data_IF_072158044089
#
_entry.id   IF_072158044089
#
_cell.length_a   1.000
_cell.length_b   1.000
_cell.length_c   1.000
_cell.angle_alpha   90.00
_cell.angle_beta   90.00
_cell.angle_gamma   90.00
#
_symmetry.space_group_name_H-M   'P 1'
#
loop_
_entity.id
_entity.type
_entity.pdbx_description
1 polymer ?
#
# COMPACT_ATOMS: atom_id res chain seq x y z
N UNK A 1 -31.38 8.94 5.52
CA UNK A 1 -30.00 8.86 5.63
C UNK A 1 -29.23 7.64 5.67
N UNK A 2 -28.43 7.06 4.82
CA UNK A 2 -27.54 5.98 3.93
C UNK A 2 -26.31 6.24 5.45
N UNK A 3 -26.41 5.81 6.54
CA UNK A 3 -25.42 5.77 6.92
C UNK A 3 -24.10 4.63 6.45
N UNK A 4 -23.47 5.44 6.05
CA UNK A 4 -22.15 4.71 4.61
C UNK A 4 -21.52 3.76 5.89
N UNK A 5 -21.70 2.56 6.17
CA UNK A 5 -21.07 1.33 6.92
C UNK A 5 -19.92 1.27 7.24
N UNK A 6 -19.18 2.41 6.20
CA UNK A 6 -17.30 2.37 5.99
C UNK A 6 -16.75 3.93 6.17
N UNK A 7 -17.40 4.83 7.49
CA UNK A 7 -16.47 5.56 7.86
C UNK A 7 -16.11 5.45 8.86
N UNK A 8 -14.48 5.46 8.34
CA UNK A 8 -13.14 5.65 9.37
C UNK A 8 -13.03 6.56 9.73
N UNK A 9 -13.17 6.70 11.02
CA UNK A 9 -12.34 7.95 11.76
C UNK A 9 -10.77 7.83 11.79
N UNK A 10 -9.20 8.25 11.34
CA UNK A 10 -8.08 8.07 11.39
C UNK A 10 -7.63 9.34 12.38
N UNK A 11 -6.99 8.64 13.28
CA UNK A 11 -6.23 9.98 14.54
C UNK A 11 -5.12 9.07 14.66
N UNK A 12 -3.72 10.11 14.53
CA UNK A 12 -2.50 10.09 14.71
C UNK A 12 -1.85 10.67 16.29
N UNK A 13 -1.42 9.68 16.81
CA UNK A 13 -0.67 10.03 18.34
C UNK A 13 0.83 9.87 18.15
N UNK A 14 1.53 10.65 18.03
CA UNK A 14 2.90 10.49 18.15
C UNK A 14 3.85 9.70 16.98
N UNK A 15 3.22 10.31 15.91
CA UNK A 15 3.23 9.38 14.82
C UNK A 15 2.83 8.03 14.62
N UNK A 16 2.01 7.50 15.60
CA UNK A 16 1.81 6.24 15.34
C UNK A 16 0.34 6.20 15.24
N UNK A 17 -0.25 5.39 13.93
CA UNK A 17 -1.80 5.67 13.94
C UNK A 17 -2.21 4.76 14.93
N UNK A 18 -3.74 5.47 15.83
CA UNK A 18 -4.54 4.47 16.56
C UNK A 18 -5.05 3.89 15.93
N UNK A 19 -4.84 2.34 15.88
CA UNK A 19 -5.58 1.04 15.47
C UNK A 19 -6.80 0.45 16.55
N UNK A 20 -7.31 0.43 15.81
CA UNK A 20 -8.73 -0.61 16.85
C UNK A 20 -8.06 -2.19 16.15
N UNK A 21 -7.80 -3.22 17.28
CA UNK A 21 -7.32 -4.35 17.23
C UNK A 21 -9.02 -5.23 17.32
N UNK A 22 -9.44 -6.43 16.53
CA UNK A 22 -10.45 -7.10 16.92
C UNK A 22 -9.91 -8.33 16.88
N UNK A 23 -10.24 -9.54 17.49
CA UNK A 23 -10.35 -10.86 17.46
C UNK A 23 -11.08 -11.84 16.71
N UNK A 24 -10.47 -12.33 15.60
CA UNK A 24 -11.48 -12.94 14.31
C UNK A 24 -10.85 -14.54 15.30
N UNK A 25 -12.29 -15.36 15.26
CA UNK A 25 -12.23 -16.98 15.60
C UNK A 25 -11.94 -17.46 14.32
N UNK A 26 -10.78 -17.55 13.61
CA UNK A 26 -10.64 -18.36 12.59
C UNK A 26 -9.89 -20.03 13.08
N UNK A 27 -10.02 -20.89 12.43
CA UNK A 27 -10.46 -22.17 12.60
C UNK A 27 -9.34 -22.95 13.58
N UNK A 28 -8.23 -22.20 13.82
CA UNK A 28 -6.78 -22.97 14.41
C UNK A 28 -5.90 -22.24 15.16
N UNK A 29 -6.25 -20.62 15.42
CA UNK A 29 -5.43 -19.66 16.49
C UNK A 29 -6.63 -18.58 16.52
N UNK A 30 -6.55 -17.92 17.86
CA UNK A 30 -6.89 -16.54 17.75
C UNK A 30 -6.17 -15.79 17.49
N UNK A 31 -5.89 -15.42 16.09
CA UNK A 31 -5.36 -14.61 15.82
C UNK A 31 -6.09 -12.79 15.51
N UNK A 32 -5.58 -11.95 16.32
CA UNK A 32 -5.69 -10.34 16.34
C UNK A 32 -5.27 -10.10 15.01
N UNK A 33 -6.41 -9.13 14.65
CA UNK A 33 -6.20 -7.97 13.42
C UNK A 33 -6.63 -6.43 13.74
N UNK A 34 -5.46 -5.89 13.42
CA UNK A 34 -5.73 -4.70 13.79
C UNK A 34 -5.35 -3.97 12.38
N UNK A 35 -6.86 -2.71 12.57
CA UNK A 35 -6.49 -1.79 11.15
C UNK A 35 -6.81 -0.47 11.75
N UNK A 36 -6.29 0.20 10.92
CA UNK A 36 -5.98 1.89 11.21
C UNK A 36 -7.29 2.25 10.99
N UNK A 37 -8.03 3.07 11.93
CA UNK A 37 -9.46 3.87 12.28
C UNK A 37 -10.30 2.79 12.94
N UNK A 38 -11.00 3.41 13.09
CA UNK A 38 -12.20 2.53 13.50
C UNK A 38 -13.55 2.59 13.05
N UNK A 39 -14.59 1.79 13.20
CA UNK A 39 -15.95 2.11 12.47
C UNK A 39 -17.06 2.90 13.67
N UNK A 40 -17.38 3.49 12.81
CA UNK A 40 -18.36 4.73 13.74
C UNK A 40 -20.36 3.65 14.11
N UNK A 41 -20.04 2.57 13.76
CA UNK A 41 -21.42 1.72 13.96
C UNK A 41 -21.09 0.64 13.50
N UNK A 42 -22.86 -0.33 13.45
CA UNK A 42 -23.00 -1.62 12.69
C UNK A 42 -24.16 -1.55 12.93
N UNK A 43 -24.70 -2.38 12.01
CA UNK A 43 -26.24 -3.22 11.64
C UNK A 43 -26.45 -4.42 11.54
N UNK A 44 -27.76 -4.80 12.18
CA UNK A 44 -28.01 -5.63 12.55
C UNK A 44 -29.38 -5.84 11.17
N UNK A 45 -29.01 -6.65 10.28
CA UNK A 45 -30.49 -6.89 9.48
C UNK A 45 -31.62 -7.28 9.96
N UNK A 46 -32.36 -6.86 9.05
CA UNK A 46 -34.07 -7.41 9.28
C UNK A 46 -34.20 -9.03 10.04
N UNK A 47 -33.35 -9.63 9.11
CA UNK A 47 -33.30 -11.29 9.47
C UNK A 47 -32.48 -12.32 10.76
N UNK A 48 -31.88 -10.63 11.56
CA UNK A 48 -30.97 -10.75 12.90
C UNK A 48 -29.71 -11.56 12.37
N UNK A 49 -29.05 -11.24 11.27
CA UNK A 49 -27.46 -11.41 10.91
C UNK A 49 -26.80 -10.08 11.30
N UNK A 50 -25.86 -10.32 12.32
CA UNK A 50 -25.05 -8.91 12.74
C UNK A 50 -23.83 -9.05 11.03
N UNK A 51 -24.15 -7.86 10.63
CA UNK A 51 -22.66 -7.53 9.59
C UNK A 51 -21.99 -6.70 10.11
N UNK A 52 -20.81 -6.52 9.68
CA UNK A 52 -19.41 -5.59 9.92
C UNK A 52 -18.80 -5.78 11.44
N UNK A 53 -19.01 -4.77 11.98
CA UNK A 53 -18.00 -4.69 13.52
C UNK A 53 -19.79 -5.07 14.47
N UNK A 54 -20.67 -5.65 13.83
CA UNK A 54 -21.84 -5.81 14.83
C UNK A 54 -21.06 -7.44 15.63
N UNK A 55 -20.69 -8.11 14.60
CA UNK A 55 -20.10 -9.62 14.87
C UNK A 55 -18.95 -10.01 16.07
N UNK A 56 -18.09 -8.83 16.68
CA UNK A 56 -17.40 -8.43 17.59
C UNK A 56 -18.10 -8.74 19.03
N UNK A 57 -18.93 -8.13 19.20
CA UNK A 57 -19.82 -8.55 20.37
C UNK A 57 -21.43 -9.05 20.15
N UNK A 58 -21.21 -10.36 19.52
CA UNK A 58 -23.11 -11.31 19.00
C UNK A 58 -24.12 -10.83 20.33
N UNK A 59 -23.75 -10.96 21.26
CA UNK A 59 -24.81 -10.74 22.87
C UNK A 59 -24.86 -9.61 22.95
N UNK A 60 -24.29 -8.16 22.94
CA UNK A 60 -24.20 -7.04 23.09
C UNK A 60 -25.77 -6.21 21.81
N UNK A 61 -24.69 -6.35 20.13
CA UNK A 61 -25.80 -5.88 19.30
C UNK A 61 -26.49 -7.20 18.66
N UNK A 62 -27.91 -7.17 18.98
CA UNK A 62 -28.35 -8.61 18.38
C UNK A 62 -30.05 -7.91 18.26
N UNK A 63 -30.21 -7.10 18.34
CA UNK A 63 -31.87 -6.49 17.94
C UNK A 63 -31.62 -6.14 16.46
N UNK A 64 -33.00 -6.63 15.84
CA UNK A 64 -33.19 -7.21 14.62
C UNK A 64 -33.31 -5.54 13.64
N UNK A 65 -32.87 -4.99 12.72
CA UNK A 65 -33.43 -4.17 11.98
C UNK A 65 -32.96 -2.70 12.72
N UNK A 66 -31.64 -3.21 13.08
CA UNK A 66 -31.38 -1.93 14.24
C UNK A 66 -29.84 -1.46 13.84
N UNK A 67 -29.34 -0.15 13.93
CA UNK A 67 -28.33 0.44 13.87
C UNK A 67 -27.77 0.91 14.92
N UNK A 68 -26.33 0.45 14.95
CA UNK A 68 -26.02 0.38 16.69
C UNK A 68 -24.41 1.43 16.29
N UNK A 69 -24.56 2.29 16.88
CA UNK A 69 -24.07 3.71 16.66
C UNK A 69 -22.40 3.51 17.15
N UNK A 70 -21.60 3.91 17.32
CA UNK A 70 -20.35 3.90 18.49
C UNK A 70 -20.03 5.12 18.83
N UNK A 71 -20.84 5.99 19.92
CA UNK A 71 -20.56 7.01 20.50
C UNK A 71 -19.99 6.90 21.24
N UNK A 72 -19.07 6.13 22.42
CA UNK A 72 -18.00 5.96 23.06
C UNK A 72 -16.72 5.05 22.51
N UNK A 73 -15.62 5.96 22.99
CA UNK A 73 -14.07 5.26 22.34
C UNK A 73 -13.45 5.71 23.37
N UNK A 74 -13.11 4.69 23.62
CA UNK A 74 -11.77 3.86 25.02
C UNK A 74 -10.79 4.34 24.03
N UNK A 75 -9.90 5.27 24.17
CA UNK A 75 -8.53 4.73 23.53
C UNK A 75 -7.41 4.43 25.41
N UNK A 76 -6.79 3.39 24.57
CA UNK A 76 -5.33 2.39 26.26
C UNK A 76 -4.46 3.13 25.09
N UNK A 77 -3.50 4.18 25.40
CA UNK A 77 -2.12 4.25 25.31
C UNK A 77 -1.39 3.31 26.22
N UNK A 78 -0.27 2.54 25.85
CA UNK A 78 0.59 1.80 26.10
C UNK A 78 1.81 2.56 26.23
N UNK A 79 2.51 2.64 27.59
CA UNK A 79 3.84 3.32 27.26
C UNK A 79 4.99 2.83 27.73
N UNK A 80 6.34 3.27 27.50
CA UNK A 80 7.76 2.16 27.98
C UNK A 80 7.81 3.59 29.33
N UNK A 81 7.65 3.33 30.16
CA UNK A 81 8.51 3.85 31.38
C UNK A 81 10.22 4.09 31.01
N UNK A 82 10.84 4.54 31.02
CA UNK A 82 12.42 4.87 31.12
C UNK A 82 12.81 5.38 32.57
N UNK A 83 11.99 4.78 33.51
CA UNK A 83 12.52 4.58 35.05
C UNK A 83 13.53 3.45 34.99
N UNK A 84 14.64 3.59 35.07
CA UNK A 84 16.08 2.37 35.20
C UNK A 84 16.73 2.28 33.97
N UNK A 85 16.18 3.03 32.76
CA UNK A 85 16.86 3.01 31.73
C UNK A 85 17.67 4.14 31.42
N UNK A 86 18.89 3.89 30.33
CA UNK A 86 20.09 5.29 30.65
C UNK A 86 18.60 6.31 29.28
N UNK A 87 17.64 6.49 29.48
CA UNK A 87 16.70 8.10 28.78
C UNK A 87 15.78 8.01 30.15
N UNK A 88 15.31 9.18 30.20
CA UNK A 88 14.46 10.06 31.32
C UNK A 88 12.82 10.28 30.50
N UNK A 89 11.93 9.47 30.60
CA UNK A 89 10.29 10.33 30.91
C UNK A 89 9.96 8.89 30.02
N UNK A 90 8.76 9.01 29.52
CA UNK A 90 8.60 8.08 28.63
C UNK A 90 7.58 7.82 27.46
N UNK A 91 7.83 6.85 26.32
CA UNK A 91 7.68 6.59 25.53
C UNK A 91 6.86 5.99 24.88
N UNK A 92 5.68 6.41 24.04
CA UNK A 92 4.98 5.87 23.68
C UNK A 92 4.80 4.17 23.04
N UNK A 93 4.50 3.37 22.96
CA UNK A 93 4.47 2.55 22.29
C UNK A 93 3.07 1.47 22.10
N UNK A 94 2.04 1.55 22.30
CA UNK A 94 0.93 1.26 21.22
C UNK A 94 0.03 2.45 21.36
N UNK A 95 -0.86 2.62 20.44
CA UNK A 95 -2.63 3.08 20.60
C UNK A 95 -3.62 2.79 20.30
N UNK A 96 -4.30 1.94 21.14
CA UNK A 96 -5.25 1.06 20.68
C UNK A 96 -6.73 1.62 21.19
N UNK A 97 -7.44 1.50 20.48
CA UNK A 97 -9.41 2.13 20.51
C UNK A 97 -9.79 0.68 20.39
N UNK A 98 -10.80 0.96 21.49
CA UNK A 98 -12.34 0.02 21.62
C UNK A 98 -13.26 0.86 21.38
N UNK A 99 -13.72 0.65 20.48
CA UNK A 99 -15.26 1.95 20.38
C UNK A 99 -16.43 0.94 20.98
N UNK A 100 -17.38 1.72 21.49
CA UNK A 100 -18.77 1.00 22.38
C UNK A 100 -19.92 2.08 21.96
N UNK A 101 -21.00 1.35 21.93
CA UNK A 101 -22.29 1.69 22.00
C UNK A 101 -22.65 2.19 23.17
N UNK A 102 -23.22 3.55 23.71
CA UNK A 102 -23.75 3.53 24.98
C UNK A 102 -24.90 4.63 24.75
N UNK A 103 -26.01 4.14 25.51
CA UNK A 103 -27.16 5.03 25.78
C UNK A 103 -26.72 6.27 26.41
N UNK A 104 -26.92 5.92 27.52
CA UNK A 104 -27.16 6.92 28.52
C UNK A 104 -25.45 8.06 28.46
N UNK A 105 -24.90 8.67 27.99
CA UNK A 105 -23.54 9.14 27.48
C UNK A 105 -22.48 8.25 28.17
N UNK A 106 -22.52 7.35 29.10
CA UNK A 106 -21.48 6.52 29.48
C UNK A 106 -21.47 7.07 31.19
N UNK A 107 -22.78 7.41 31.34
CA UNK A 107 -22.67 7.04 33.18
C UNK A 107 -22.01 6.09 33.91
N UNK A 108 -22.16 4.89 33.39
CA UNK A 108 -21.77 3.48 33.38
C UNK A 108 -20.68 3.70 32.69
N UNK A 109 -19.01 2.98 32.86
CA UNK A 109 -17.89 2.69 32.28
C UNK A 109 -17.57 1.55 31.60
N UNK A 110 -18.49 1.05 32.25
CA UNK A 110 -18.98 -0.40 30.91
C UNK A 110 -19.95 -0.43 30.17
N UNK A 111 -20.37 0.08 29.86
CA UNK A 111 -22.11 0.28 28.79
C UNK A 111 -22.34 -0.52 28.42
N UNK A 112 -22.78 -0.78 29.22
CA UNK A 112 -23.69 -2.44 29.43
C UNK A 112 -25.22 -2.25 28.56
N UNK A 113 -25.27 -0.99 27.90
CA UNK A 113 -26.66 -0.62 27.32
C UNK A 113 -26.45 -0.10 25.61
N UNK A 114 -26.54 -1.07 24.93
CA UNK A 114 -26.54 -0.43 23.22
C UNK A 114 -27.27 0.95 22.90
N UNK A 115 -26.34 1.67 22.39
CA UNK A 115 -27.56 2.77 21.66
C UNK A 115 -28.17 2.44 20.37
N UNK A 116 -29.09 1.77 20.60
CA UNK A 116 -29.51 1.22 19.16
C UNK A 116 -31.23 2.01 18.30
N UNK A 117 -30.79 2.38 17.14
CA UNK A 117 -31.60 3.26 16.41
C UNK A 117 -32.24 1.98 15.34
N UNK A 118 -33.86 2.28 15.22
CA UNK A 118 -34.69 0.96 14.13
C UNK A 118 -33.96 2.11 12.93
N UNK A 119 -34.48 1.35 12.28
CA UNK A 119 -34.59 1.30 10.30
C UNK A 119 -36.11 2.20 10.54
N UNK A 120 -36.01 3.35 9.92
CA UNK A 120 -37.14 4.43 9.85
C UNK A 120 -37.86 5.24 10.85
N UNK A 121 -36.73 5.62 11.34
CA UNK A 121 -37.13 7.07 12.22
C UNK A 121 -36.99 8.25 11.44
N UNK A 122 -37.73 9.22 11.25
CA UNK A 122 -37.30 10.18 10.61
C UNK A 122 -37.36 11.26 11.51
N UNK A 123 -37.24 11.00 12.68
CA UNK A 123 -36.65 12.42 13.64
C UNK A 123 -35.71 12.63 13.57
N UNK A 124 -35.65 13.81 14.19
CA UNK A 124 -33.60 14.51 14.44
C UNK A 124 -33.25 13.67 15.96
N UNK A 125 -32.31 12.64 15.51
CA UNK A 125 -31.52 12.08 16.68
C UNK A 125 -30.54 12.52 16.94
N UNK A 126 -30.29 13.13 18.27
CA UNK A 126 -29.29 13.72 18.96
C UNK A 126 -28.10 12.71 19.26
N UNK A 127 -27.12 12.44 19.21
CA UNK A 127 -26.31 11.70 19.97
C UNK A 127 -24.69 12.18 20.32
N UNK A 128 -25.19 11.82 21.80
CA UNK A 128 -23.83 12.12 22.45
C UNK A 128 -22.50 11.49 22.34
N UNK A 129 -21.37 12.04 22.23
CA UNK A 129 -20.05 11.26 22.21
C UNK A 129 -19.58 11.12 23.09
N UNK A 130 -18.72 10.60 23.45
CA UNK A 130 -17.72 10.78 24.40
C UNK A 130 -16.49 9.86 24.23
N UNK A 131 -15.66 10.36 25.08
CA UNK A 131 -13.87 9.49 25.27
C UNK A 131 -13.27 9.00 25.95
N UNK A 132 -12.97 8.30 26.31
CA UNK A 132 -11.95 7.88 27.90
C UNK A 132 -10.85 7.41 27.35
N UNK A 133 -9.54 7.82 28.16
CA UNK A 133 -8.40 7.58 27.76
C UNK A 133 -7.86 7.21 29.21
N UNK A 134 -7.14 5.98 28.70
CA UNK A 134 -6.53 5.15 29.30
C UNK A 134 -4.69 4.75 29.22
N UNK A 135 -4.03 5.41 30.61
CA UNK A 135 -2.78 4.95 30.48
C UNK A 135 -2.14 4.23 31.33
N UNK A 136 -1.08 2.96 30.25
CA UNK A 136 -0.84 1.78 31.02
C UNK A 136 0.58 2.02 30.86
N UNK A 137 1.53 1.23 31.85
CA UNK A 137 3.09 1.36 31.73
C UNK A 137 3.23 -0.18 30.82
N UNK A 138 3.68 -0.21 30.21
CA UNK A 138 4.14 -1.52 29.65
C UNK A 138 5.75 -1.32 29.11
N UNK A 139 6.93 -2.31 30.17
CA UNK A 139 8.41 -2.13 29.58
C UNK A 139 8.61 -3.31 29.06
N UNK A 140 7.66 -4.53 28.81
CA UNK A 140 7.88 -5.72 28.05
C UNK A 140 8.24 -5.32 26.39
N UNK A 141 7.79 -4.33 25.89
CA UNK A 141 7.67 -4.05 24.84
C UNK A 141 8.92 -2.96 24.30
N UNK A 142 9.93 -3.07 23.41
CA UNK A 142 10.56 -2.05 23.79
C UNK A 142 10.27 -0.47 22.30
N UNK A 143 10.74 0.27 22.48
CA UNK A 143 10.18 1.60 21.33
C UNK A 143 10.66 1.01 20.42
N UNK A 144 11.69 0.45 19.87
CA UNK A 144 12.17 -0.21 18.41
C UNK A 144 10.88 -0.90 17.38
N UNK A 145 10.46 -1.84 18.65
CA UNK A 145 9.15 -2.70 18.06
C UNK A 145 7.85 -2.33 17.98
N UNK A 146 7.23 -1.15 18.44
CA UNK A 146 6.53 -0.70 18.50
C UNK A 146 5.47 -0.90 17.52
N UNK A 147 6.00 -1.37 16.21
CA UNK A 147 5.51 -1.35 15.05
C UNK A 147 4.63 -2.76 14.70
N UNK A 148 5.19 -3.86 15.32
CA UNK A 148 5.33 -5.45 15.53
C UNK A 148 3.72 -5.80 15.55
N UNK A 149 2.99 -5.36 16.72
CA UNK A 149 2.00 -5.48 16.89
C UNK A 149 1.02 -5.37 15.72
N UNK A 150 1.06 -4.15 14.59
CA UNK A 150 0.53 -3.48 13.37
C UNK A 150 0.73 -4.58 12.47
N UNK A 151 2.30 -4.44 12.17
CA UNK A 151 2.66 -5.43 10.66
C UNK A 151 2.21 -6.82 11.32
N UNK A 152 2.46 -7.71 12.55
CA UNK A 152 1.72 -9.05 12.52
C UNK A 152 0.38 -9.58 11.91
N UNK A 153 -0.29 -8.13 12.10
CA UNK A 153 -1.61 -8.20 12.23
C UNK A 153 -2.48 -7.90 11.00
N UNK A 154 -1.48 -7.55 9.87
CA UNK A 154 -1.91 -7.44 8.47
C UNK A 154 -1.61 -8.67 7.90
N UNK A 155 -2.75 -9.20 7.08
CA UNK A 155 -2.74 -10.87 6.90
C UNK A 155 -1.60 -10.85 5.65
N UNK A 156 -0.70 -11.61 5.78
CA UNK A 156 0.60 -12.07 4.57
C UNK A 156 0.08 -12.54 3.12
N UNK A 157 -0.70 -11.41 2.60
CA UNK A 157 -1.12 -12.23 1.31
C UNK A 157 -0.25 -12.77 0.43
N UNK A 158 0.04 -13.95 0.36
CA UNK A 158 1.03 -14.89 -0.73
C UNK A 158 0.72 -14.31 -1.92
N UNK A 159 0.17 -13.31 -2.46
CA UNK A 159 0.22 -12.87 -4.29
C UNK A 159 1.24 -11.44 -4.15
N UNK A 160 2.03 -11.17 -3.52
CA UNK A 160 3.20 -10.93 -3.74
C UNK A 160 4.53 -11.37 -4.41
N UNK A 161 4.48 -12.64 -3.96
CA UNK A 161 5.77 -13.45 -4.39
C UNK A 161 5.28 -13.53 -5.95
N UNK A 162 3.95 -13.72 -6.64
CA UNK A 162 3.50 -13.75 -7.92
C UNK A 162 4.26 -12.81 -8.68
N UNK A 163 4.56 -11.48 -8.39
CA UNK A 163 4.92 -10.34 -8.66
C UNK A 163 6.59 -10.47 -9.27
N UNK A 164 7.07 -11.04 -7.59
CA UNK A 164 8.68 -11.08 -8.04
C UNK A 164 8.61 -12.05 -8.88
N UNK A 165 7.96 -13.50 -8.51
CA UNK A 165 8.49 -14.70 -10.10
C UNK A 165 8.24 -13.97 -11.04
N UNK A 166 7.63 -13.02 -11.84
CA UNK A 166 6.98 -12.71 -12.68
C UNK A 166 8.54 -11.88 -13.22
N UNK A 167 8.83 -10.84 -12.08
CA UNK A 167 10.25 -10.34 -12.90
C UNK A 167 10.84 -10.60 -13.18
N UNK A 168 11.84 -11.74 -12.09
CA UNK A 168 12.57 -12.85 -12.18
C UNK A 168 12.66 -13.56 -13.49
N UNK A 169 11.83 -13.87 -14.15
CA UNK A 169 11.42 -14.67 -15.59
C UNK A 169 12.04 -13.15 -16.60
N UNK A 170 11.06 -12.37 -16.40
CA UNK A 170 11.80 -11.43 -17.58
C UNK A 170 12.96 -11.21 -17.96
N UNK A 171 13.45 -11.03 -16.29
CA UNK A 171 15.26 -10.79 -16.33
C UNK A 171 15.82 -11.47 -16.61
N UNK A 172 15.71 -12.91 -16.49
CA UNK A 172 16.55 -14.39 -17.00
C UNK A 172 16.45 -13.64 -18.52
N UNK A 173 14.96 -13.63 -18.85
CA UNK A 173 15.13 -14.16 -20.39
C UNK A 173 15.56 -13.05 -21.19
N UNK A 174 15.56 -11.49 -20.78
CA UNK A 174 16.13 -10.63 -21.40
C UNK A 174 17.82 -10.61 -21.31
N UNK A 175 18.00 -10.95 -20.33
CA UNK A 175 19.37 -11.40 -20.04
C UNK A 175 20.30 -11.95 -21.01
N UNK A 176 19.69 -13.72 -21.01
CA UNK A 176 19.86 -14.84 -21.97
C UNK A 176 19.68 -14.23 -23.28
N UNK A 177 18.90 -13.31 -23.73
CA UNK A 177 18.77 -13.02 -25.02
C UNK A 177 20.20 -12.04 -25.34
N UNK A 178 20.30 -11.34 -24.92
CA UNK A 178 21.76 -10.14 -24.74
C UNK A 178 23.02 -10.96 -24.68
N UNK A 179 22.99 -11.98 -23.46
CA UNK A 179 24.26 -12.81 -23.35
C UNK A 179 24.20 -13.79 -24.85
N UNK A 180 23.17 -14.05 -25.92
CA UNK A 180 23.24 -14.67 -26.69
C UNK A 180 23.88 -14.13 -28.34
N UNK A 181 23.33 -13.01 -28.26
CA UNK A 181 24.02 -11.57 -29.30
C UNK A 181 25.25 -11.33 -29.19
N UNK A 182 25.21 -11.16 -27.79
CA UNK A 182 26.91 -10.71 -27.63
C UNK A 182 27.88 -11.84 -27.82
N UNK A 183 27.69 -13.33 -27.25
CA UNK A 183 28.28 -14.43 -27.91
C UNK A 183 28.57 -14.74 -29.52
N UNK A 184 27.24 -14.25 -30.30
CA UNK A 184 27.44 -14.43 -31.68
C UNK A 184 28.30 -13.65 -32.25
N UNK A 185 27.89 -12.39 -31.61
CA UNK A 185 28.80 -11.22 -32.49
C UNK A 185 30.39 -11.01 -31.78
N UNK A 186 30.62 -12.17 -30.47
CA UNK A 186 32.25 -12.49 -30.34
C UNK A 186 32.93 -13.37 -31.10
N UNK A 187 32.06 -14.89 -31.27
CA UNK A 187 32.47 -15.69 -31.89
C UNK A 187 32.38 -15.39 -33.72
N UNK A 188 31.21 -15.07 -34.31
CA UNK A 188 31.62 -13.83 -35.69
C UNK A 188 33.00 -13.58 -35.86
N UNK A 189 33.43 -12.31 -34.66
CA UNK A 189 34.38 -11.23 -34.48
C UNK A 189 35.94 -11.61 -34.29
N UNK A 190 36.09 -12.66 -33.42
CA UNK A 190 37.24 -13.76 -33.46
C UNK A 190 37.15 -14.28 -34.63
N UNK A 191 36.20 -14.80 -35.23
CA UNK A 191 36.44 -16.09 -36.81
C UNK A 191 37.11 -14.77 -37.58
N UNK A 192 36.68 -13.83 -37.94
CA UNK A 192 36.83 -13.06 -38.65
C UNK A 192 38.49 -12.25 -38.23
N UNK A 193 38.92 -12.24 -37.70
CA UNK A 193 40.22 -11.74 -37.09
C UNK A 193 40.97 -12.76 -37.00
N UNK A 194 40.94 -13.76 -36.82
CA UNK A 194 41.75 -15.19 -37.15
C UNK A 194 41.98 -15.22 -38.95
N UNK A 195 40.53 -14.89 -39.58
CA UNK A 195 40.94 -14.91 -40.98
C UNK A 195 41.93 -14.04 -41.74
N UNK A 196 42.08 -12.53 -40.85
CA UNK A 196 42.14 -11.46 -41.22
C UNK A 196 44.57 -11.35 -41.46
N UNK A 197 44.44 -12.27 -40.15
CA UNK A 197 46.10 -12.38 -39.93
C UNK A 197 46.51 -13.46 -40.66
N UNK A 198 45.76 -14.11 -41.96
CA UNK A 198 46.86 -14.70 -42.93
C UNK A 198 46.38 -13.29 -43.97
N UNK A 199 45.77 -12.56 -44.47
CA UNK A 199 45.60 -11.48 -45.39
C UNK A 199 45.87 -10.11 -45.61
N UNK A 200 47.17 -9.86 -44.80
CA UNK A 200 48.13 -8.61 -44.56
C UNK A 200 47.74 -7.45 -45.46
N UNK A 201 46.99 -7.80 -46.70
CA UNK A 201 47.53 -6.24 -47.79
C UNK A 201 45.65 -5.73 -48.06
N UNK A 202 44.64 -6.54 -47.13
CA UNK A 202 43.33 -5.94 -47.59
C UNK A 202 42.53 -5.42 -46.82
N UNK A 203 43.24 -4.77 -45.24
CA UNK A 203 42.82 -4.05 -44.35
C UNK A 203 42.34 -2.73 -44.59
N UNK A 204 43.29 -1.88 -45.73
CA UNK A 204 42.52 -0.66 -45.92
C UNK A 204 41.56 -0.09 -46.45
N UNK A 205 41.09 -1.11 -46.98
CA UNK A 205 39.60 -0.33 -47.75
C UNK A 205 38.15 -0.73 -47.18
N UNK A 206 38.40 -0.68 -46.02
CA UNK A 206 36.74 -1.15 -44.93
C UNK A 206 36.36 -0.59 -43.92
N UNK A 207 35.43 -0.47 -43.71
CA UNK A 207 34.85 0.73 -42.40
C UNK A 207 34.08 2.60 -43.04
N UNK A 208 33.96 2.74 -41.62
CA UNK A 208 33.75 3.92 -41.52
C UNK A 208 34.45 4.89 -41.99
N UNK A 209 35.74 4.77 -42.12
CA UNK A 209 36.80 5.50 -42.67
C UNK A 209 36.90 5.93 -44.42
N UNK A 210 36.49 4.62 -44.88
CA UNK A 210 35.77 5.33 -45.72
C UNK A 210 34.73 6.32 -46.35
N UNK A 211 33.48 6.01 -45.59
CA UNK A 211 32.54 7.16 -45.27
C UNK A 211 32.89 8.66 -44.93
N UNK A 212 33.98 8.64 -44.22
CA UNK A 212 34.52 9.76 -44.11
C UNK A 212 34.69 10.78 -45.42
N UNK A 213 34.70 10.46 -46.44
CA UNK A 213 35.22 10.93 -47.99
C UNK A 213 33.76 11.21 -48.63
N UNK A 214 32.68 10.47 -48.24
CA UNK A 214 31.28 10.23 -48.70
C UNK A 214 30.61 10.84 -47.99
N UNK A 215 30.81 11.14 -46.79
CA UNK A 215 29.84 12.09 -45.89
C UNK A 215 29.63 14.31 -46.71
N UNK A 216 30.67 14.39 -47.10
CA UNK A 216 30.94 15.67 -47.98
C UNK A 216 30.67 15.63 -49.06
N UNK A 217 30.09 14.72 -49.38
CA UNK A 217 29.43 14.49 -51.18
C UNK A 217 28.27 15.58 -51.22
N UNK A 218 28.31 16.35 -51.90
CA UNK A 218 26.43 16.72 -52.01
C UNK A 218 25.35 15.53 -52.29
N UNK A 219 24.32 15.00 -52.11
CA UNK A 219 23.32 14.15 -52.39
C UNK A 219 22.91 14.77 -53.58
N UNK A 220 22.88 13.76 -54.90
CA UNK A 220 22.40 13.79 -56.32
C UNK A 220 20.83 14.42 -56.32
N UNK A 221 20.05 14.73 -55.20
CA UNK A 221 18.77 15.55 -55.06
C UNK A 221 18.37 15.99 -53.76
N UNK A 222 19.53 16.89 -53.47
CA UNK A 222 19.58 17.66 -52.14
C UNK A 222 18.62 18.64 -51.88
N UNK A 223 17.76 19.11 -53.02
CA UNK A 223 16.50 19.86 -52.41
C UNK A 223 15.32 18.97 -52.20
N UNK A 224 15.22 17.84 -52.78
CA UNK A 224 14.52 17.11 -52.07
C UNK A 224 14.17 16.31 -50.68
N UNK A 225 15.73 16.23 -50.60
CA UNK A 225 15.94 15.81 -49.15
C UNK A 225 15.82 17.04 -48.14
N UNK A 226 16.06 18.46 -48.22
CA UNK A 226 15.66 19.69 -47.79
C UNK A 226 14.04 19.40 -47.28
N UNK A 227 13.59 19.64 -48.29
CA UNK A 227 12.06 19.36 -48.30
C UNK A 227 11.63 18.36 -47.12
N UNK A 228 12.07 17.40 -47.80
CA UNK A 228 11.62 16.36 -46.86
C UNK A 228 11.78 16.14 -45.37
N UNK A 229 13.14 16.96 -45.14
CA UNK A 229 13.51 16.89 -43.47
C UNK A 229 12.81 18.01 -42.90
N UNK A 230 12.38 19.48 -43.92
CA UNK A 230 12.39 20.59 -43.40
C UNK A 230 10.54 20.17 -43.20
N UNK A 231 9.55 19.48 -44.19
CA UNK A 231 8.56 19.12 -43.40
C UNK A 231 8.20 17.98 -42.29
N UNK A 232 9.28 17.10 -42.56
CA UNK A 232 9.09 16.13 -41.27
C UNK A 232 9.41 16.63 -39.87
N UNK A 233 10.73 17.21 -39.96
CA UNK A 233 11.02 18.46 -38.83
C UNK A 233 9.36 19.09 -38.04
N UNK A 234 8.60 20.00 -38.72
CA UNK A 234 7.67 20.38 -39.18
C UNK A 234 6.64 19.89 -38.13
N UNK A 235 6.20 18.61 -38.75
CA UNK A 235 5.44 18.03 -38.73
C UNK A 235 5.88 17.05 -37.10
N UNK A 236 6.74 16.79 -36.57
CA UNK A 236 7.29 15.96 -35.74
C UNK A 236 7.12 17.11 -34.87
N UNK A 237 7.74 17.72 -34.42
CA UNK A 237 7.50 19.24 -33.56
C UNK A 237 6.00 19.49 -33.37
N UNK A 238 5.54 19.89 -34.56
CA UNK A 238 4.08 19.90 -34.20
C UNK A 238 3.54 19.29 -33.37
N UNK A 239 3.42 17.27 -33.49
CA UNK A 239 2.68 16.46 -33.55
C UNK A 239 3.65 16.02 -31.48
N UNK A 240 4.87 16.50 -30.95
CA UNK A 240 5.40 16.36 -29.80
C UNK A 240 4.57 17.39 -28.96
N UNK A 241 4.31 18.57 -29.49
CA UNK A 241 4.07 19.77 -29.01
C UNK A 241 2.04 19.47 -28.44
N UNK A 242 1.84 19.01 -29.92
CA UNK A 242 0.34 18.74 -29.66
C UNK A 242 -0.25 17.82 -28.64
N UNK A 243 0.61 16.38 -28.21
CA UNK A 243 0.25 15.05 -27.87
C UNK A 243 0.57 14.74 -26.56
#
# INVERSE_FOLDING_TARGET
MSVQTVFFHSRIIDNMPVTWCYQVSTTDARKIYCSTGFPIGCYVDSAGTAKDACVIQPKLYNEKDTYYIFNHVRITLKYHNGAGEDWDGARLVSAQLWPSSCKDACKDPSCSQPFGIKAGGTEPITIPYTYQVLFTSNTSIKWASRWDYILESIPHTSIQWFSIMNSLVIVLFLSGMVAMIMLRTLHKDIARYNQLDTSDDAQEEFGWKLVHGDVFRPPGKGMLLSVMLGTGTQVVTMTSITL
#
